data_IF_203393313707
#
_entry.id   IF_203393313707
#
_cell.length_a   1.000
_cell.length_b   1.000
_cell.length_c   1.000
_cell.angle_alpha   90.00
_cell.angle_beta   90.00
_cell.angle_gamma   90.00
#
_symmetry.space_group_name_H-M   'P 1'
#
loop_
_entity.id
_entity.type
_entity.pdbx_description
1 polymer ?
#
# COMPACT_ATOMS: atom_id res chain seq x y z
N UNK A 1 -21.91 6.87 19.15
CA UNK A 1 -20.71 7.47 18.49
C UNK A 1 -19.79 7.38 19.81
N UNK A 2 -19.33 5.92 19.81
CA UNK A 2 -18.44 5.87 20.55
C UNK A 2 -16.53 6.19 20.00
N UNK A 3 -16.02 7.21 20.92
CA UNK A 3 -14.65 7.47 20.92
C UNK A 3 -13.27 6.63 21.14
N UNK A 4 -12.79 6.61 20.04
CA UNK A 4 -11.67 5.36 20.09
C UNK A 4 -10.63 5.89 21.57
N UNK A 5 -10.66 4.83 22.29
CA UNK A 5 -9.44 4.77 23.31
C UNK A 5 -8.49 4.90 22.66
N UNK A 6 -7.09 5.99 23.54
CA UNK A 6 -5.96 5.74 23.15
C UNK A 6 -5.00 4.04 23.96
N UNK A 7 -4.42 3.86 22.93
CA UNK A 7 -3.22 3.47 22.99
C UNK A 7 -1.93 3.61 24.40
N UNK A 8 -2.66 2.21 25.28
CA UNK A 8 -1.38 2.80 26.42
C UNK A 8 0.01 3.41 26.63
N UNK A 9 0.59 4.01 27.47
CA UNK A 9 1.70 4.49 27.29
C UNK A 9 2.75 3.09 27.15
N UNK A 10 2.24 2.46 27.90
CA UNK A 10 3.02 1.21 27.35
C UNK A 10 3.26 0.37 26.43
N UNK A 11 2.20 0.03 25.34
CA UNK A 11 2.22 -0.35 24.55
C UNK A 11 2.85 0.53 23.29
N UNK A 12 3.18 1.94 23.48
CA UNK A 12 3.41 3.16 22.73
C UNK A 12 5.15 2.82 22.80
N UNK A 13 5.84 2.08 24.40
CA UNK A 13 7.20 2.41 24.78
C UNK A 13 7.06 1.16 24.02
N UNK A 14 6.89 0.36 24.11
CA UNK A 14 7.00 -1.14 23.14
C UNK A 14 7.16 -1.45 22.19
N UNK A 15 6.89 -0.57 21.24
CA UNK A 15 6.78 -0.33 19.89
C UNK A 15 8.09 -0.16 19.47
N UNK A 16 8.04 1.11 19.98
CA UNK A 16 9.24 2.17 19.73
C UNK A 16 10.58 1.24 20.12
N UNK A 17 10.51 0.45 21.29
CA UNK A 17 11.78 -0.47 21.29
C UNK A 17 12.23 -1.40 20.33
N UNK A 18 11.31 -2.12 19.46
CA UNK A 18 11.66 -3.33 18.69
C UNK A 18 11.84 -2.73 17.12
N UNK A 19 12.06 -1.11 17.23
CA UNK A 19 11.80 -0.29 15.61
C UNK A 19 13.73 -0.23 16.22
N UNK A 20 14.45 -0.30 16.40
CA UNK A 20 15.65 0.20 17.06
C UNK A 20 16.64 0.08 15.80
N UNK A 21 16.61 -1.09 14.81
CA UNK A 21 17.57 -1.72 14.08
C UNK A 21 17.16 -0.25 12.61
N UNK A 22 15.88 0.26 12.19
CA UNK A 22 15.31 0.53 10.85
C UNK A 22 15.35 1.97 11.27
N UNK A 23 15.69 2.93 12.72
CA UNK A 23 15.49 4.24 12.82
C UNK A 23 17.33 4.72 13.06
N UNK A 24 17.75 3.77 13.41
CA UNK A 24 19.57 4.42 13.07
C UNK A 24 20.07 4.25 11.76
N UNK A 25 18.96 3.87 10.74
CA UNK A 25 19.44 3.69 9.39
C UNK A 25 19.78 5.39 9.08
N UNK A 26 20.76 5.84 8.10
CA UNK A 26 21.49 7.11 7.77
C UNK A 26 20.08 7.90 6.97
N UNK A 27 19.53 6.92 5.86
CA UNK A 27 18.57 7.44 5.17
C UNK A 27 17.47 7.72 5.73
N UNK A 28 17.12 7.03 6.65
CA UNK A 28 15.83 7.41 8.01
C UNK A 28 15.53 8.84 8.42
N UNK A 29 17.22 9.05 9.05
CA UNK A 29 17.41 10.11 9.77
C UNK A 29 17.61 11.62 8.61
N UNK A 30 17.89 11.22 7.30
CA UNK A 30 17.83 12.11 6.29
C UNK A 30 16.42 12.40 5.65
N UNK A 31 15.54 11.79 5.91
CA UNK A 31 14.32 11.64 5.63
C UNK A 31 13.37 12.25 6.61
N UNK A 32 13.42 12.10 7.91
CA UNK A 32 12.86 12.63 8.94
C UNK A 32 13.61 14.02 9.61
N UNK A 33 15.03 14.55 8.91
CA UNK A 33 15.52 15.43 8.76
C UNK A 33 14.76 16.46 7.98
N UNK A 34 14.75 16.17 6.63
CA UNK A 34 14.01 17.03 5.47
C UNK A 34 13.06 17.09 5.83
N UNK A 35 12.36 15.99 6.71
CA UNK A 35 10.30 16.10 6.55
C UNK A 35 10.11 17.25 7.49
N UNK A 36 11.28 17.36 8.51
CA UNK A 36 10.82 18.49 9.61
C UNK A 36 11.24 19.94 9.29
N UNK A 37 12.11 19.57 8.20
CA UNK A 37 13.05 21.19 7.73
C UNK A 37 11.62 21.94 6.51
N UNK A 38 10.98 20.32 5.99
CA UNK A 38 9.53 21.39 5.23
C UNK A 38 8.20 20.93 6.60
N UNK A 39 8.67 20.77 7.69
CA UNK A 39 6.91 21.22 8.64
C UNK A 39 7.31 22.33 9.14
N UNK A 40 8.50 22.48 9.62
CA UNK A 40 8.94 23.97 10.08
C UNK A 40 8.83 25.07 9.07
N UNK A 41 7.83 25.47 8.54
CA UNK A 41 7.93 26.63 7.48
C UNK A 41 8.53 27.98 8.70
N UNK A 42 8.45 28.12 9.73
CA UNK A 42 8.64 29.14 10.07
C UNK A 42 10.16 29.44 10.55
N UNK A 43 10.63 28.59 10.52
CA UNK A 43 12.30 27.66 10.85
C UNK A 43 12.55 28.29 12.39
N UNK A 44 11.26 27.93 13.36
CA UNK A 44 11.38 28.19 14.65
C UNK A 44 12.05 26.95 15.55
N UNK A 45 12.56 25.98 14.72
CA UNK A 45 13.59 24.84 15.17
C UNK A 45 12.10 23.94 16.02
N UNK A 46 10.67 24.60 16.03
CA UNK A 46 9.29 23.82 16.84
C UNK A 46 8.43 23.45 15.73
N UNK A 47 8.13 22.21 16.17
CA UNK A 47 6.54 22.36 14.86
C UNK A 47 5.44 22.40 15.89
N UNK A 48 4.43 23.27 15.46
CA UNK A 48 3.40 23.24 15.90
C UNK A 48 2.09 22.18 15.19
N UNK A 49 1.03 21.86 15.76
CA UNK A 49 0.27 20.70 15.75
C UNK A 49 -0.21 21.46 14.54
N UNK A 50 -0.25 22.26 13.68
CA UNK A 50 -0.85 22.70 12.09
C UNK A 50 -0.11 22.06 11.39
N UNK A 51 1.69 22.76 11.69
CA UNK A 51 2.42 21.96 10.86
C UNK A 51 2.92 20.84 10.73
N UNK A 52 2.75 20.10 11.62
CA UNK A 52 2.82 18.91 12.51
C UNK A 52 1.38 18.22 10.92
N UNK A 53 0.62 18.64 10.88
CA UNK A 53 -0.67 18.14 10.00
C UNK A 53 -0.20 17.88 8.43
N UNK A 54 -0.16 19.09 8.40
CA UNK A 54 0.11 19.76 6.91
C UNK A 54 1.70 19.15 6.53
N UNK A 55 2.47 18.90 7.43
CA UNK A 55 3.92 18.23 7.30
C UNK A 55 3.80 16.66 6.64
N UNK A 56 3.16 15.93 7.99
CA UNK A 56 2.30 14.89 7.82
C UNK A 56 1.90 14.21 6.62
N UNK A 57 0.93 15.30 5.61
CA UNK A 57 0.00 14.89 4.74
C UNK A 57 1.19 15.49 3.84
N UNK A 58 2.19 16.02 3.36
CA UNK A 58 3.25 16.24 2.77
C UNK A 58 4.34 14.95 2.08
N UNK A 59 4.63 14.51 3.60
CA UNK A 59 5.06 12.76 3.33
C UNK A 59 4.62 12.14 3.07
N UNK A 60 3.07 11.97 3.40
CA UNK A 60 2.68 10.63 2.92
C UNK A 60 2.49 11.08 1.34
N UNK A 61 2.62 12.57 0.94
CA UNK A 61 1.93 12.41 -0.47
C UNK A 61 3.60 12.12 -1.47
N UNK A 62 4.40 12.09 -1.03
CA UNK A 62 5.84 11.94 -1.36
C UNK A 62 5.95 10.52 -1.24
N UNK A 63 5.67 9.86 -0.46
CA UNK A 63 5.84 8.29 0.27
C UNK A 63 4.51 8.05 -1.35
N UNK A 64 3.71 7.93 -1.49
CA UNK A 64 2.25 7.61 -2.42
C UNK A 64 3.26 7.85 -3.76
N UNK A 65 4.17 8.70 -4.14
CA UNK A 65 4.38 8.55 -5.59
C UNK A 65 5.76 7.37 -5.39
N UNK A 66 5.89 7.17 -4.51
CA UNK A 66 6.93 5.62 -4.85
C UNK A 66 6.24 4.62 -4.67
N UNK A 67 5.21 4.51 -3.33
CA UNK A 67 4.30 3.28 -3.60
C UNK A 67 3.72 3.16 -3.93
N UNK A 68 2.32 3.80 -4.47
CA UNK A 68 1.17 4.04 -4.98
C UNK A 68 -0.03 4.78 -4.32
N UNK A 69 -0.73 5.02 -4.73
CA UNK A 69 -1.80 6.25 -3.69
C UNK A 69 -2.31 4.69 -2.63
N UNK A 70 -2.75 3.56 -3.30
CA UNK A 70 -3.04 2.69 -2.79
C UNK A 70 -2.81 2.30 -0.92
N UNK A 71 -1.05 2.70 -0.58
CA UNK A 71 -0.34 2.42 0.02
C UNK A 71 -0.92 3.25 0.87
N UNK A 72 -0.88 4.06 0.96
CA UNK A 72 -1.02 5.87 1.57
C UNK A 72 -2.26 6.49 1.99
N UNK A 73 -2.43 6.17 2.91
CA UNK A 73 -3.73 7.05 3.40
C UNK A 73 -3.54 7.37 4.81
N UNK A 74 -3.03 9.18 4.29
CA UNK A 74 -3.11 10.23 5.35
C UNK A 74 -4.19 10.31 6.66
N UNK A 75 -3.21 9.95 7.72
CA UNK A 75 -4.12 10.01 8.84
C UNK A 75 -5.26 11.02 8.68
N UNK A 76 -6.34 10.99 9.98
CA UNK A 76 -7.39 12.00 10.48
C UNK A 76 -6.23 13.24 11.26
N UNK A 77 -7.03 14.79 11.05
CA UNK A 77 -6.94 15.51 11.73
C UNK A 77 -6.68 14.95 13.56
N UNK A 78 -7.88 14.82 13.94
CA UNK A 78 -7.66 14.30 15.40
C UNK A 78 -6.66 13.18 15.57
N UNK A 79 -6.11 12.37 14.73
CA UNK A 79 -5.00 11.05 14.82
C UNK A 79 -3.56 12.16 15.04
N UNK A 80 -3.62 12.91 14.09
CA UNK A 80 -2.44 13.97 14.41
C UNK A 80 -2.06 14.88 15.72
N UNK A 81 -3.40 15.03 16.11
CA UNK A 81 -3.51 15.60 17.24
C UNK A 81 -2.98 14.84 18.41
N UNK A 82 -3.79 13.58 18.83
CA UNK A 82 -3.14 13.17 19.29
C UNK A 82 -1.98 12.49 19.21
N UNK A 83 -1.62 12.04 18.65
CA UNK A 83 -0.28 11.34 18.25
C UNK A 83 0.48 12.74 18.73
N UNK A 84 0.61 13.66 18.29
CA UNK A 84 1.39 15.18 18.99
C UNK A 84 1.15 15.22 20.45
N UNK A 85 0.27 14.98 21.08
CA UNK A 85 0.05 14.89 22.83
C UNK A 85 0.83 13.92 22.91
N UNK A 86 0.85 12.41 22.27
CA UNK A 86 1.60 11.19 23.07
C UNK A 86 3.13 11.77 22.53
N UNK A 87 3.49 12.22 21.51
CA UNK A 87 4.66 12.54 21.40
C UNK A 87 5.90 13.42 22.59
N UNK A 88 4.69 14.81 22.12
CA UNK A 88 5.50 15.86 23.18
C UNK A 88 5.57 15.54 24.76
N UNK A 89 6.83 14.80 25.25
CA UNK A 89 6.97 14.76 26.14
C UNK A 89 7.01 15.27 27.36
N UNK A 90 7.76 16.59 26.40
CA UNK A 90 8.36 17.70 28.15
C UNK A 90 6.74 18.52 27.47
N UNK A 91 5.97 18.20 27.54
CA UNK A 91 4.52 19.72 27.18
C UNK A 91 5.21 20.21 26.89
N UNK A 92 5.74 21.20 26.09
CA UNK A 92 6.78 22.21 25.67
C UNK A 92 5.32 22.70 24.46
N UNK A 93 4.34 22.07 24.17
CA UNK A 93 3.49 22.86 23.25
C UNK A 93 4.12 22.94 21.68
N UNK A 94 5.01 22.19 21.66
CA UNK A 94 5.94 22.21 20.45
C UNK A 94 6.92 20.71 20.15
N UNK A 95 6.80 20.51 19.11
CA UNK A 95 7.44 19.36 18.85
C UNK A 95 8.80 19.43 18.20
N UNK A 96 9.99 19.08 19.24
CA UNK A 96 11.46 19.26 18.85
C UNK A 96 11.56 18.18 17.78
N UNK A 97 13.15 18.35 17.11
CA UNK A 97 13.47 17.17 15.64
C UNK A 97 13.20 15.72 16.37
N UNK A 98 13.92 15.30 17.75
CA UNK A 98 14.19 14.06 18.07
C UNK A 98 12.43 13.76 19.09
N UNK A 99 11.61 14.40 18.75
CA UNK A 99 10.11 13.77 19.17
C UNK A 99 9.30 13.93 17.93
N UNK A 100 9.76 14.52 17.02
CA UNK A 100 9.51 14.45 15.05
C UNK A 100 10.15 13.01 14.62
N UNK A 101 11.05 12.67 15.06
CA UNK A 101 11.63 11.53 14.92
C UNK A 101 11.06 10.24 15.23
N UNK A 102 10.13 10.16 16.54
CA UNK A 102 9.33 9.38 17.15
C UNK A 102 8.06 8.98 16.54
N UNK A 103 7.60 10.11 16.05
CA UNK A 103 6.72 10.29 15.25
C UNK A 103 6.66 9.42 14.37
N UNK A 104 7.62 10.02 13.15
CA UNK A 104 8.09 9.78 12.05
C UNK A 104 8.54 8.15 12.28
N UNK A 105 8.96 7.99 13.20
CA UNK A 105 8.89 6.08 13.44
C UNK A 105 7.82 5.68 13.56
N UNK A 106 6.68 5.77 14.12
CA UNK A 106 5.63 5.44 14.52
C UNK A 106 4.32 5.51 13.12
N UNK A 107 4.77 6.40 12.22
CA UNK A 107 3.59 6.54 11.23
C UNK A 107 4.55 5.47 9.62
N UNK A 108 6.06 5.42 9.88
CA UNK A 108 6.42 4.87 8.98
C UNK A 108 6.41 3.37 8.97
N UNK A 109 6.75 3.03 10.39
CA UNK A 109 6.61 1.70 10.87
C UNK A 109 5.19 0.92 10.67
N UNK A 110 3.73 1.49 10.27
CA UNK A 110 3.08 1.20 9.81
C UNK A 110 2.53 1.00 8.35
N UNK A 111 3.10 2.01 8.10
CA UNK A 111 3.43 2.26 5.82
C UNK A 111 4.19 1.07 5.37
N UNK A 112 5.27 1.05 6.28
CA UNK A 112 6.17 0.10 5.52
C UNK A 112 5.75 -1.64 5.63
N UNK A 113 5.02 -1.50 6.93
CA UNK A 113 4.50 -2.96 7.03
C UNK A 113 3.48 -3.12 6.11
N UNK A 114 2.71 -2.22 5.88
CA UNK A 114 1.37 -2.54 4.65
C UNK A 114 2.23 -3.43 3.36
N UNK A 115 3.19 -2.17 2.92
CA UNK A 115 4.08 -2.15 1.79
C UNK A 115 4.35 -3.68 1.84
N UNK A 116 4.87 -4.19 2.97
CA UNK A 116 5.58 -5.18 3.33
C UNK A 116 4.59 -6.48 2.71
N UNK A 117 3.79 -6.19 3.63
CA UNK A 117 2.61 -7.17 3.31
C UNK A 117 2.12 -7.81 2.23
N UNK A 118 1.93 -6.41 1.28
CA UNK A 118 1.64 -6.07 0.10
C UNK A 118 2.32 -6.63 -0.98
N UNK A 119 3.65 -6.31 -0.86
CA UNK A 119 5.01 -6.98 -1.91
C UNK A 119 4.48 -8.55 -1.50
N UNK A 120 4.50 -9.28 0.29
CA UNK A 120 5.39 -10.59 -0.07
C UNK A 120 3.64 -11.11 -0.37
N UNK A 121 2.29 -10.50 -0.15
CA UNK A 121 1.06 -11.59 -1.23
C UNK A 121 1.30 -11.21 -2.81
N UNK A 122 1.68 -10.00 -2.99
CA UNK A 122 2.12 -10.22 -4.81
C UNK A 122 2.87 -11.06 -4.99
N UNK A 123 4.20 -11.12 -4.44
CA UNK A 123 5.27 -11.89 -4.50
C UNK A 123 4.70 -13.52 -4.29
N UNK A 124 4.39 -14.16 -3.52
CA UNK A 124 3.88 -15.16 -2.90
C UNK A 124 3.02 -16.00 -3.39
N UNK A 125 1.83 -15.00 -3.45
CA UNK A 125 0.18 -15.14 -3.86
C UNK A 125 -0.06 -15.04 -5.28
N UNK A 126 0.87 -14.00 -5.97
CA UNK A 126 0.52 -14.12 -7.71
C UNK A 126 0.93 -15.38 -8.55
N UNK A 127 2.02 -15.34 -8.57
CA UNK A 127 2.16 -17.15 -8.95
C UNK A 127 1.21 -18.38 -8.54
N UNK A 128 1.34 -18.45 -7.46
CA UNK A 128 0.26 -19.30 -7.22
C UNK A 128 -0.77 -19.46 -7.97
N UNK A 129 -1.62 -18.20 -7.65
CA UNK A 129 -3.20 -18.07 -7.88
C UNK A 129 -3.13 -18.30 -9.98
N UNK A 130 -1.81 -17.35 -10.20
CA UNK A 130 -2.26 -17.51 -11.96
C UNK A 130 -2.15 -19.06 -12.09
N UNK A 131 -1.24 -20.10 -11.20
CA UNK A 131 -0.88 -21.59 -11.84
C UNK A 131 -2.27 -22.10 -11.07
N UNK A 132 -2.94 -21.73 -10.48
CA UNK A 132 -4.19 -22.49 -9.94
C UNK A 132 -4.96 -22.25 -11.11
N UNK A 133 -5.01 -20.84 -11.58
CA UNK A 133 -6.07 -20.67 -12.33
C UNK A 133 -6.04 -21.23 -13.91
N UNK A 134 -4.69 -21.61 -14.27
CA UNK A 134 -4.09 -22.18 -15.64
C UNK A 134 -4.35 -23.92 -15.39
N UNK A 135 -4.51 -24.22 -14.35
CA UNK A 135 -4.82 -25.94 -14.30
C UNK A 135 -6.22 -25.83 -13.88
N UNK A 136 -7.09 -25.06 -13.70
CA UNK A 136 -8.18 -24.75 -13.78
C UNK A 136 -8.81 -24.42 -14.87
N UNK A 137 -8.56 -23.50 -16.05
CA UNK A 137 -8.76 -23.52 -17.17
C UNK A 137 -8.67 -24.78 -17.93
N UNK A 138 -7.14 -25.35 -18.21
CA UNK A 138 -7.27 -26.88 -18.55
C UNK A 138 -8.12 -28.24 -18.47
N UNK A 139 -8.34 -28.10 -16.94
CA UNK A 139 -9.57 -28.64 -16.48
C UNK A 139 -11.30 -28.66 -17.46
N UNK A 140 -11.17 -27.49 -17.56
CA UNK A 140 -12.55 -26.80 -18.73
C UNK A 140 -12.24 -27.47 -20.13
N UNK A 141 -10.99 -27.32 -20.32
CA UNK A 141 -10.59 -27.47 -21.68
C UNK A 141 -10.58 -26.56 -22.63
N UNK A 142 -10.43 -25.37 -21.27
CA UNK A 142 -10.55 -23.92 -22.30
C UNK A 142 -9.14 -23.67 -22.84
N UNK A 143 -8.11 -24.55 -22.57
CA UNK A 143 -6.40 -24.40 -23.38
C UNK A 143 -7.03 -25.08 -25.46
N UNK A 144 -7.85 -25.59 -25.54
CA UNK A 144 -7.98 -25.72 -27.21
C UNK A 144 -9.20 -24.55 -27.54
N UNK A 145 -9.48 -24.07 -26.64
CA UNK A 145 -10.41 -23.13 -26.92
C UNK A 145 -9.82 -21.42 -27.37
N UNK A 146 -8.80 -21.38 -26.43
CA UNK A 146 -7.74 -20.28 -26.44
C UNK A 146 -6.80 -19.86 -27.68
N UNK A 147 -6.63 -20.93 -27.72
CA UNK A 147 -5.49 -21.97 -28.94
C UNK A 147 -6.08 -21.65 -30.31
N UNK A 148 -7.79 -21.84 -30.35
CA UNK A 148 -8.40 -21.78 -31.59
C UNK A 148 -8.75 -20.61 -31.52
N UNK A 149 -8.77 -19.51 -30.55
CA UNK A 149 -8.79 -18.18 -30.84
C UNK A 149 -7.99 -17.19 -31.69
N UNK A 150 -6.89 -17.83 -31.92
CA UNK A 150 -5.58 -17.01 -32.23
C UNK A 150 -6.06 -16.89 -33.71
N UNK A 151 -6.49 -17.42 -34.74
CA UNK A 151 -6.80 -16.65 -36.15
C UNK A 151 -8.70 -16.74 -36.53
N UNK A 152 -9.49 -17.90 -35.96
CA UNK A 152 -10.61 -18.09 -36.16
C UNK A 152 -11.66 -16.97 -35.61
N UNK A 153 -10.69 -16.75 -34.54
CA UNK A 153 -11.68 -15.59 -33.68
C UNK A 153 -11.82 -13.94 -34.02
N UNK A 154 -10.36 -13.99 -34.79
CA UNK A 154 -9.96 -12.33 -35.55
C UNK A 154 -10.93 -12.66 -36.54
N UNK A 155 -10.48 -13.10 -37.26
CA UNK A 155 -11.90 -13.67 -38.59
C UNK A 155 -12.77 -13.24 -38.28
N UNK A 156 -13.65 -13.64 -37.32
CA UNK A 156 -14.82 -13.32 -36.95
C UNK A 156 -15.46 -12.31 -36.31
N UNK A 157 -14.57 -11.73 -35.79
CA UNK A 157 -14.62 -10.60 -34.73
C UNK A 157 -14.30 -9.22 -34.87
N UNK A 158 -13.18 -9.20 -36.11
CA UNK A 158 -12.73 -8.07 -36.84
C UNK A 158 -13.17 -7.63 -37.62
N UNK A 159 -14.37 -6.30 -37.97
CA UNK A 159 -14.49 -5.72 -38.82
C UNK A 159 -13.95 -5.75 -40.36
N UNK A 160 -14.67 -6.21 -41.01
CA UNK A 160 -13.55 -6.17 -42.18
C UNK A 160 -12.95 -4.85 -42.52
N UNK A 161 -12.62 -3.43 -41.84
CA UNK A 161 -12.23 -2.54 -41.94
C UNK A 161 -10.59 -2.91 -41.14
N UNK A 162 -10.77 -3.47 -40.35
CA UNK A 162 -9.58 -3.76 -39.35
C UNK A 162 -8.68 -4.91 -39.90
N UNK A 163 -9.54 -5.73 -40.29
CA UNK A 163 -8.31 -7.08 -40.99
C UNK A 163 -6.82 -6.80 -41.50
N UNK A 164 -6.54 -5.54 -42.24
CA UNK A 164 -5.74 -5.35 -42.68
C UNK A 164 -4.34 -4.73 -41.90
N UNK A 165 -4.86 -3.90 -40.92
CA UNK A 165 -4.05 -3.57 -39.81
C UNK A 165 -3.70 -4.48 -38.82
N UNK A 166 -4.60 -5.42 -38.41
CA UNK A 166 -4.66 -5.99 -37.61
C UNK A 166 -3.48 -7.50 -37.92
N UNK A 167 -3.75 -7.49 -39.72
CA UNK A 167 -3.12 -8.51 -40.64
C UNK A 167 -0.88 -8.51 -39.88
N UNK A 168 -0.98 -7.11 -40.89
CA UNK A 168 0.01 -6.23 -40.46
C UNK A 168 0.97 -6.61 -38.98
N UNK A 169 -0.05 -6.22 -37.91
CA UNK A 169 0.45 -6.15 -36.82
C UNK A 169 0.98 -7.55 -36.43
N UNK A 170 -0.03 -8.83 -36.46
CA UNK A 170 0.41 -10.08 -36.11
C UNK A 170 1.95 -10.76 -36.92
N UNK A 171 1.90 -10.19 -38.74
CA UNK A 171 3.19 -10.52 -39.08
C UNK A 171 4.51 -9.49 -38.08
N UNK A 172 3.94 -8.70 -37.76
CA UNK A 172 5.21 -7.52 -36.96
C UNK A 172 5.80 -8.67 -35.46
N UNK A 173 5.25 -9.27 -34.89
CA UNK A 173 5.06 -9.93 -33.88
C UNK A 173 5.40 -11.05 -33.95
N UNK A 174 6.81 -11.67 -33.28
CA UNK A 174 7.50 -12.62 -33.46
C UNK A 174 6.52 -13.96 -32.73
N UNK A 175 5.97 -15.16 -32.92
CA UNK A 175 5.16 -16.08 -32.61
C UNK A 175 5.34 -16.20 -31.35
N UNK A 176 6.79 -16.74 -31.01
CA UNK A 176 6.78 -16.96 -29.46
C UNK A 176 5.71 -15.90 -28.64
N UNK A 177 5.54 -14.95 -28.92
CA UNK A 177 5.15 -13.77 -28.31
C UNK A 177 3.46 -13.69 -28.27
N UNK A 178 2.62 -14.36 -29.67
CA UNK A 178 1.62 -14.44 -29.96
C UNK A 178 1.20 -15.66 -28.74
N UNK A 179 2.14 -16.79 -28.22
CA UNK A 179 1.69 -18.14 -27.73
C UNK A 179 1.74 -17.40 -26.52
N UNK A 180 2.31 -16.39 -26.00
CA UNK A 180 2.13 -15.89 -24.45
C UNK A 180 1.32 -14.86 -24.18
N UNK A 181 0.36 -14.68 -25.71
CA UNK A 181 -0.57 -13.61 -25.43
C UNK A 181 -1.49 -13.81 -24.64
N UNK A 182 -2.43 -14.78 -24.82
CA UNK A 182 -3.46 -15.48 -23.81
C UNK A 182 -3.14 -15.25 -21.86
N UNK A 183 -1.94 -15.72 -21.78
CA UNK A 183 -1.67 -16.38 -19.85
C UNK A 183 -1.34 -14.84 -19.71
N UNK A 184 -0.78 -13.71 -20.64
CA UNK A 184 -0.49 -12.10 -20.32
C UNK A 184 -1.75 -11.77 -20.17
N UNK A 185 -2.70 -11.65 -21.13
CA UNK A 185 -4.14 -11.20 -21.14
C UNK A 185 -4.98 -11.46 -19.58
N UNK A 186 -5.14 -13.15 -19.52
CA UNK A 186 -5.38 -13.26 -18.26
C UNK A 186 -4.84 -12.77 -17.20
N UNK A 187 -3.27 -12.80 -17.04
CA UNK A 187 -2.67 -12.38 -15.62
C UNK A 187 -3.34 -10.96 -15.29
N UNK A 188 -3.28 -9.86 -16.46
CA UNK A 188 -3.71 -8.57 -16.48
C UNK A 188 -4.94 -8.56 -16.33
N UNK A 189 -6.07 -9.23 -16.73
CA UNK A 189 -7.16 -9.55 -16.33
C UNK A 189 -7.87 -9.61 -15.10
N UNK A 190 -6.99 -10.75 -14.13
CA UNK A 190 -6.80 -10.73 -12.91
C UNK A 190 -6.22 -9.96 -11.98
N UNK A 191 -4.99 -9.42 -12.73
CA UNK A 191 -4.40 -8.42 -12.07
C UNK A 191 -5.35 -6.98 -11.51
N UNK A 192 -6.28 -6.89 -12.60
CA UNK A 192 -7.68 -5.71 -12.54
C UNK A 192 -8.38 -5.79 -11.76
N UNK A 193 -8.76 -7.44 -11.89
CA UNK A 193 -10.19 -7.40 -10.72
C UNK A 193 -9.84 -7.91 -9.57
N UNK A 194 -9.14 -8.97 -9.27
CA UNK A 194 -8.65 -9.52 -8.43
C UNK A 194 -8.40 -8.67 -7.05
N UNK A 195 -7.00 -8.16 -7.69
CA UNK A 195 -6.44 -7.00 -6.63
C UNK A 195 -7.42 -6.24 -6.14
N UNK A 196 -8.19 -5.31 -6.91
CA UNK A 196 -9.12 -4.50 -5.64
C UNK A 196 -9.88 -4.97 -5.15
N UNK A 197 -10.43 -6.25 -5.59
CA UNK A 197 -11.60 -6.93 -4.73
C UNK A 197 -10.48 -7.23 -3.17
N UNK A 198 -9.30 -7.86 -3.00
CA UNK A 198 -8.63 -8.24 -2.08
C UNK A 198 -7.93 -7.59 -1.64
N UNK A 199 -7.80 -5.85 -1.90
CA UNK A 199 -7.53 -4.58 -1.20
C UNK A 199 -8.71 -4.05 -0.35
N UNK A 200 -10.00 -4.44 -0.99
CA UNK A 200 -11.53 -3.80 -0.02
C UNK A 200 -11.45 -4.84 1.23
N UNK A 201 -11.26 -5.75 1.10
CA UNK A 201 -11.31 -6.99 1.62
C UNK A 201 -10.16 -6.66 3.02
N UNK A 202 -9.15 -6.26 2.62
CA UNK A 202 -7.38 -6.08 3.72
C UNK A 202 -7.68 -4.72 4.35
N UNK A 203 -8.41 -3.97 3.64
CA UNK A 203 -8.60 -2.71 4.07
C UNK A 203 -9.61 -3.04 5.10
N UNK A 204 -11.05 -3.39 4.98
CA UNK A 204 -11.91 -3.65 6.04
C UNK A 204 -11.69 -4.63 7.32
N UNK A 205 -10.86 -5.59 7.18
CA UNK A 205 -10.47 -6.40 8.32
C UNK A 205 -9.16 -5.56 9.03
N UNK A 206 -8.57 -4.40 8.51
CA UNK A 206 -7.62 -3.49 8.67
C UNK A 206 -8.41 -2.80 9.78
N UNK A 207 -9.18 -2.23 9.47
CA UNK A 207 -10.50 -1.47 9.89
C UNK A 207 -10.91 -2.05 11.14
N UNK A 208 -11.35 -3.24 10.80
CA UNK A 208 -12.12 -4.00 11.84
C UNK A 208 -11.20 -4.46 13.01
N UNK A 209 -9.94 -4.73 12.85
CA UNK A 209 -8.56 -4.92 13.74
C UNK A 209 -8.60 -3.86 14.57
N UNK A 210 -8.27 -2.58 14.16
CA UNK A 210 -8.12 -1.31 14.57
C UNK A 210 -9.94 -1.17 15.11
N UNK A 211 -10.81 -1.12 15.49
CA UNK A 211 -12.05 -1.20 15.62
C UNK A 211 -12.39 -2.61 17.14
N UNK A 212 -12.03 -3.43 16.73
CA UNK A 212 -11.82 -4.76 18.18
C UNK A 212 -10.91 -4.64 19.11
N UNK A 213 -9.61 -3.96 19.02
CA UNK A 213 -8.70 -3.80 20.00
C UNK A 213 -8.47 -3.31 21.34
N UNK A 214 -9.86 -2.62 21.66
CA UNK A 214 -10.53 -1.52 22.43
C UNK A 214 -11.20 -2.55 23.59
N UNK A 215 -12.29 -3.79 23.55
CA UNK A 215 -12.67 -4.41 24.12
C UNK A 215 -12.08 -5.77 24.52
N UNK A 216 -11.27 -6.56 24.37
CA UNK A 216 -10.66 -7.54 25.13
C UNK A 216 -9.84 -7.24 26.13
N UNK A 217 -9.69 -5.96 26.79
CA UNK A 217 -8.70 -5.55 27.58
C UNK A 217 -10.13 -5.68 29.19
N UNK A 218 -11.13 -5.57 28.66
CA UNK A 218 -12.09 -5.07 30.05
C UNK A 218 -12.82 -6.90 30.66
N UNK A 219 -12.49 -7.76 29.98
CA UNK A 219 -12.77 -8.99 30.76
C UNK A 219 -11.43 -9.66 31.59
N UNK A 220 -10.35 -8.81 32.01
CA UNK A 220 -9.20 -9.71 32.25
C UNK A 220 -8.76 -8.61 33.79
N UNK A 221 -9.93 -7.75 34.59
CA UNK A 221 -10.16 -7.65 35.79
C UNK A 221 -11.28 -8.04 36.63
#
# INVERSE_FOLDING_TARGET
PSRPRLMSPRSYAERVKKSSFWTKTKAFKRLSKWAFEICDNNKSGHINKTELYAGLILVYLNLAKYVGPAACYPPSRETVEQLFDAADHDHSGGIDIDEFNRIMIILCSGITFRIAVYYAVLIFMAPNLIQWILDGLDLIGVDKALVALDRGVWDRFAPSFLQRPVDYVIDLVPDSTLEAMPETLVGLALFYLVIPVCWNKIDETSRNIAAETPEDEKKSD
#
